data_IF_096987415122
#
_entry.id   IF_096987415122
#
_cell.length_a   1.000
_cell.length_b   1.000
_cell.length_c   1.000
_cell.angle_alpha   90.00
_cell.angle_beta   90.00
_cell.angle_gamma   90.00
#
_symmetry.space_group_name_H-M   'P 1'
#
loop_
_entity.id
_entity.type
_entity.pdbx_description
1 polymer ?
#
# COMPACT_ATOMS: atom_id res chain seq x y z
N UNK A 1 -18.01 12.19 -10.83
CA UNK A 1 -16.91 12.08 -11.93
C UNK A 1 -15.85 12.99 -10.81
N UNK A 2 -15.76 14.27 -10.16
CA UNK A 2 -14.82 14.82 -10.10
C UNK A 2 -14.53 14.32 -8.41
N UNK A 3 -15.67 13.96 -7.90
CA UNK A 3 -15.51 13.36 -6.53
C UNK A 3 -14.43 12.03 -6.74
N UNK A 4 -14.99 10.96 -7.49
CA UNK A 4 -14.04 9.90 -7.79
C UNK A 4 -12.59 10.11 -7.99
N UNK A 5 -11.92 11.32 -8.76
CA UNK A 5 -11.09 12.16 -8.78
C UNK A 5 -10.28 12.69 -7.43
N UNK A 6 -11.13 12.99 -6.82
CA UNK A 6 -10.99 13.50 -5.41
C UNK A 6 -10.69 12.55 -4.39
N UNK A 7 -11.15 11.60 -4.62
CA UNK A 7 -11.06 10.34 -3.86
C UNK A 7 -9.81 9.68 -4.22
N UNK A 8 -9.60 9.48 -5.61
CA UNK A 8 -8.32 8.26 -5.73
C UNK A 8 -7.13 9.83 -5.09
N UNK A 9 -6.64 10.84 -5.67
CA UNK A 9 -5.48 12.03 -5.29
C UNK A 9 -5.45 11.94 -4.13
N UNK A 10 -6.96 11.98 -2.72
CA UNK A 10 -6.81 11.97 -1.27
C UNK A 10 -6.50 10.68 -1.08
N UNK A 11 -6.98 9.65 -1.47
CA UNK A 11 -6.11 8.25 -1.27
C UNK A 11 -4.96 7.95 -1.15
N UNK A 12 -4.30 8.25 -2.35
CA UNK A 12 -3.20 8.18 -2.76
C UNK A 12 -2.28 9.50 -1.84
N UNK A 13 -2.65 10.32 -2.06
CA UNK A 13 -1.89 11.85 -1.46
C UNK A 13 -1.77 11.95 0.18
N UNK A 14 -3.26 11.95 0.34
CA UNK A 14 -3.43 12.54 1.64
C UNK A 14 -4.15 11.57 3.21
N UNK A 15 -4.47 10.66 2.74
CA UNK A 15 -5.06 9.08 3.71
C UNK A 15 -4.11 8.14 3.35
N UNK A 16 -3.05 8.35 2.85
CA UNK A 16 -1.88 7.29 2.21
C UNK A 16 -1.74 6.27 4.15
N UNK A 17 -2.15 5.19 3.40
CA UNK A 17 -2.17 4.37 4.56
C UNK A 17 -0.82 4.53 5.30
N UNK A 18 0.35 4.48 4.30
CA UNK A 18 1.46 3.86 5.14
C UNK A 18 2.35 5.34 6.07
N UNK A 19 1.52 6.69 5.52
CA UNK A 19 2.01 7.54 6.58
C UNK A 19 1.26 7.97 7.53
N UNK A 20 -0.11 7.42 7.12
CA UNK A 20 -1.14 7.59 8.55
C UNK A 20 -1.05 6.53 10.03
N UNK A 21 -0.50 5.61 9.15
CA UNK A 21 -0.52 4.27 10.13
C UNK A 21 0.61 3.20 9.43
N UNK A 22 1.93 3.11 10.10
CA UNK A 22 2.95 2.98 9.83
C UNK A 22 2.67 1.71 9.59
N UNK A 23 1.52 1.07 8.91
CA UNK A 23 1.32 -0.39 8.32
C UNK A 23 1.95 -0.61 7.13
N UNK A 24 3.08 -0.13 6.65
CA UNK A 24 4.07 -0.42 5.32
C UNK A 24 5.25 -0.23 5.28
N UNK A 25 5.77 -0.24 6.54
CA UNK A 25 7.13 0.35 6.84
C UNK A 25 8.31 -1.27 6.70
N UNK A 26 7.65 -2.53 6.83
CA UNK A 26 8.17 -3.51 6.56
C UNK A 26 9.14 -4.30 5.22
N UNK A 27 8.20 -3.59 4.05
CA UNK A 27 8.60 -3.70 2.73
C UNK A 27 9.62 -2.76 1.94
N UNK A 28 9.61 -1.47 2.98
CA UNK A 28 10.62 -0.47 2.72
C UNK A 28 12.00 -0.90 3.22
N UNK A 29 12.13 -1.56 4.51
CA UNK A 29 13.26 -1.77 4.92
C UNK A 29 13.98 -2.87 4.67
N UNK A 30 13.29 -3.75 3.55
CA UNK A 30 13.73 -5.33 3.20
C UNK A 30 13.94 -5.46 1.86
N UNK A 31 13.72 -4.28 0.96
CA UNK A 31 13.65 -4.30 -0.52
C UNK A 31 15.05 -3.63 -0.77
N UNK A 32 15.68 -4.82 -1.27
CA UNK A 32 17.48 -4.30 -2.08
C UNK A 32 17.59 -3.85 -3.01
N UNK A 33 17.55 -2.95 -3.56
CA UNK A 33 17.64 -2.33 -4.67
C UNK A 33 16.51 -1.92 -5.84
N UNK A 34 17.25 -0.82 -6.47
CA UNK A 34 15.41 -0.04 -6.98
C UNK A 34 14.52 -0.55 -7.74
N UNK A 35 15.03 -2.28 -8.98
CA UNK A 35 14.57 -2.91 -9.40
C UNK A 35 13.40 -3.70 -8.60
N UNK A 36 13.70 -4.15 -7.42
CA UNK A 36 13.36 -4.90 -6.52
C UNK A 36 12.43 -4.24 -6.11
N UNK A 37 12.86 -2.41 -5.42
CA UNK A 37 11.20 -1.92 -4.78
C UNK A 37 10.23 -1.56 -5.99
N UNK A 38 10.42 -1.44 -7.12
CA UNK A 38 9.18 -0.91 -8.24
C UNK A 38 8.85 -1.93 -8.05
N UNK A 39 9.25 -3.20 -8.27
CA UNK A 39 8.59 -4.74 -8.57
C UNK A 39 7.39 -4.82 -7.38
N UNK A 40 7.84 -4.86 -6.18
CA UNK A 40 7.50 -4.52 -4.63
C UNK A 40 6.23 -3.51 -4.72
N UNK A 41 6.50 -2.37 -5.35
CA UNK A 41 5.48 -1.07 -5.09
C UNK A 41 4.16 -1.67 -6.49
N UNK A 42 4.50 -2.34 -7.74
CA UNK A 42 3.73 -2.41 -8.79
C UNK A 42 2.92 -3.90 -8.34
N UNK A 43 3.64 -4.70 -7.41
CA UNK A 43 2.55 -6.14 -6.81
C UNK A 43 1.44 -5.53 -5.69
N UNK A 44 2.22 -4.93 -4.80
CA UNK A 44 1.17 -3.92 -4.10
C UNK A 44 0.07 -3.29 -4.33
N UNK A 45 0.46 -2.79 -5.27
CA UNK A 45 -0.24 -1.83 -6.02
C UNK A 45 -1.70 -2.59 -6.85
N UNK A 46 -1.04 -3.62 -6.95
CA UNK A 46 -2.28 -4.52 -8.04
C UNK A 46 -2.90 -5.41 -6.94
N UNK A 47 -1.97 -5.83 -6.07
CA UNK A 47 -2.99 -6.57 -4.89
C UNK A 47 -3.65 -5.68 -4.02
N UNK A 48 -3.50 -4.57 -4.02
CA UNK A 48 -4.65 -3.46 -3.25
C UNK A 48 -6.08 -3.65 -4.23
N UNK A 49 -5.59 -3.20 -5.03
CA UNK A 49 -6.91 -2.97 -5.90
C UNK A 49 -7.36 -4.57 -6.28
N UNK A 50 -6.80 -5.39 -6.55
CA UNK A 50 -7.90 -6.55 -6.32
C UNK A 50 -8.57 -7.15 -4.85
N UNK A 51 -7.76 -7.08 -4.09
CA UNK A 51 -8.20 -7.59 -2.65
C UNK A 51 -9.29 -6.30 -2.13
N UNK A 52 -9.04 -4.74 -2.66
CA UNK A 52 -10.12 -3.64 -1.89
C UNK A 52 -11.65 -3.99 -3.24
N UNK A 53 -11.43 -4.79 -3.95
CA UNK A 53 -12.58 -4.31 -4.92
C UNK A 53 -13.40 -6.38 -4.78
N UNK A 54 -12.67 -7.18 -4.08
CA UNK A 54 -12.87 -8.53 -4.13
C UNK A 54 -13.60 -8.54 -2.53
N UNK A 55 -12.53 -7.79 -1.96
CA UNK A 55 -13.26 -7.61 -0.36
C UNK A 55 -14.35 -7.15 -0.53
N UNK A 56 -14.85 -6.16 -1.04
CA UNK A 56 -15.87 -5.48 -1.31
C UNK A 56 -17.00 -6.02 -1.63
N UNK A 57 -17.18 -6.87 -2.66
CA UNK A 57 -18.29 -7.92 -3.24
C UNK A 57 -18.48 -8.78 -2.46
N UNK A 58 -17.44 -9.57 -1.66
CA UNK A 58 -17.70 -10.65 -0.76
C UNK A 58 -18.12 -9.91 0.72
N UNK A 59 -18.14 -8.73 0.59
CA UNK A 59 -18.57 -7.97 1.84
C UNK A 59 -19.83 -7.79 1.63
N UNK A 60 -20.48 -7.13 1.05
CA UNK A 60 -21.54 -6.88 0.25
C UNK A 60 -22.73 -7.35 -0.37
N UNK A 61 -21.82 -8.71 -0.88
CA UNK A 61 -22.56 -9.62 -1.52
C UNK A 61 -22.95 -11.17 -0.68
N UNK A 62 -22.15 -11.31 0.62
CA UNK A 62 -21.87 -12.44 1.40
C UNK A 62 -22.08 -12.36 2.91
N UNK A 63 -21.47 -11.25 3.10
CA UNK A 63 -21.37 -10.86 4.81
C UNK A 63 -22.44 -10.05 5.41
N UNK A 64 -22.94 -9.27 4.15
CA UNK A 64 -24.52 -8.18 4.68
C UNK A 64 -25.32 -8.97 4.82
N UNK A 65 -25.85 -9.28 4.01
CA UNK A 65 -26.90 -10.79 3.32
C UNK A 65 -26.91 -11.74 5.01
N UNK A 66 -25.83 -12.29 5.06
CA UNK A 66 -25.82 -13.30 6.25
C UNK A 66 -25.60 -12.66 7.78
N UNK A 67 -25.59 -11.36 7.81
CA UNK A 67 -25.44 -10.65 9.43
C UNK A 67 -23.89 -11.50 10.13
N UNK A 68 -23.39 -11.56 9.12
CA UNK A 68 -21.40 -12.11 9.72
C UNK A 68 -20.97 -11.20 9.74
N UNK A 69 -21.20 -9.81 9.64
CA UNK A 69 -20.51 -8.43 9.36
C UNK A 69 -18.97 -8.47 10.95
N UNK A 70 -19.32 -9.42 11.87
CA UNK A 70 -18.23 -9.44 12.96
C UNK A 70 -17.21 -9.86 12.57
N UNK A 71 -17.32 -11.35 11.45
CA UNK A 71 -16.07 -11.85 10.68
C UNK A 71 -15.01 -11.10 9.43
N UNK A 72 -15.59 -9.86 9.33
CA UNK A 72 -15.11 -9.00 7.77
C UNK A 72 -13.50 -9.11 8.44
N UNK A 73 -12.87 -8.89 9.06
CA UNK A 73 -11.16 -8.86 9.27
C UNK A 73 -10.72 -10.04 9.12
N UNK A 74 -11.23 -11.45 9.91
CA UNK A 74 -10.95 -12.54 9.46
C UNK A 74 -10.98 -12.84 7.71
N UNK A 75 -12.07 -12.48 6.62
CA UNK A 75 -12.47 -12.83 5.21
C UNK A 75 -11.15 -12.44 5.10
N UNK A 76 -11.29 -10.61 5.22
CA UNK A 76 -10.54 -9.83 3.82
C UNK A 76 -8.69 -10.34 4.47
N UNK A 77 -8.43 -10.58 5.27
CA UNK A 77 -6.91 -11.42 5.79
C UNK A 77 -6.94 -12.69 5.23
N UNK A 78 -8.23 -13.42 5.17
CA UNK A 78 -7.86 -14.96 4.41
C UNK A 78 -7.63 -14.42 2.60
N UNK A 79 -8.54 -13.36 2.23
CA UNK A 79 -8.46 -13.31 1.36
C UNK A 79 -7.41 -12.58 0.59
N UNK A 80 -6.86 -11.68 1.19
CA UNK A 80 -5.54 -11.22 1.11
C UNK A 80 -4.59 -12.40 1.08
N UNK A 81 -4.43 -12.94 1.80
CA UNK A 81 -3.27 -14.34 2.18
C UNK A 81 -3.37 -14.94 0.54
N UNK A 82 -4.66 -15.47 0.23
CA UNK A 82 -4.85 -16.48 -0.63
C UNK A 82 -4.49 -15.72 -2.35
N UNK A 83 -4.96 -14.60 -2.30
CA UNK A 83 -4.04 -13.68 -3.55
C UNK A 83 -2.92 -13.42 -3.93
N UNK A 84 -2.05 -13.54 -2.89
CA UNK A 84 -0.82 -12.77 -3.04
C UNK A 84 -0.49 -14.13 -4.13
N UNK A 85 -0.53 -15.08 -4.37
CA UNK A 85 0.15 -16.10 -4.72
C UNK A 85 0.08 -16.19 -6.06
N UNK A 86 -1.13 -16.67 -6.36
CA UNK A 86 -1.97 -16.01 -8.13
C UNK A 86 -1.00 -15.03 -8.71
N UNK A 87 -1.60 -13.66 -7.68
CA UNK A 87 -0.62 -12.74 -8.22
C UNK A 87 0.49 -12.42 -8.57
N UNK A 88 1.39 -12.74 -8.01
CA UNK A 88 2.64 -13.29 -7.96
C UNK A 88 3.12 -13.88 -9.04
N UNK A 89 2.50 -14.95 -9.45
CA UNK A 89 2.75 -16.01 -10.49
C UNK A 89 2.16 -15.48 -11.84
N UNK A 90 1.38 -14.00 -11.61
CA UNK A 90 0.63 -13.18 -12.92
C UNK A 90 1.47 -12.56 -13.30
N UNK A 91 2.09 -11.84 -12.35
CA UNK A 91 3.16 -10.66 -12.95
C UNK A 91 4.82 -11.24 -12.98
N UNK A 92 4.91 -12.11 -12.60
CA UNK A 92 6.20 -12.84 -12.95
C UNK A 92 5.75 -13.71 -14.60
N UNK A 93 4.89 -13.72 -14.93
CA UNK A 93 4.57 -13.93 -16.36
C UNK A 93 4.67 -12.86 -17.45
N UNK A 94 3.43 -11.70 -16.86
CA UNK A 94 3.74 -10.68 -17.75
C UNK A 94 4.89 -9.35 -17.87
N UNK A 95 5.53 -9.79 -16.54
CA UNK A 95 7.44 -9.19 -16.64
C UNK A 95 8.17 -9.76 -16.35
N UNK A 96 8.58 -10.47 -16.79
CA UNK A 96 9.80 -11.32 -16.40
C UNK A 96 11.18 -10.45 -16.36
N UNK A 97 11.10 -9.48 -16.40
CA UNK A 97 11.99 -8.76 -16.20
C UNK A 97 12.29 -8.18 -14.96
N UNK A 98 11.15 -8.28 -14.21
CA UNK A 98 11.44 -7.63 -12.94
C UNK A 98 11.50 -9.00 -11.50
N UNK A 99 12.48 -8.83 -10.45
CA UNK A 99 12.64 -10.07 -9.60
C UNK A 99 11.13 -10.06 -8.35
N UNK A 100 10.18 -10.58 -8.58
CA UNK A 100 9.13 -10.92 -8.12
C UNK A 100 9.23 -12.12 -7.16
N UNK A 101 10.22 -13.48 -7.76
CA UNK A 101 10.26 -14.55 -6.82
C UNK A 101 10.81 -13.90 -5.38
N UNK A 102 10.57 -14.33 -4.46
CA UNK A 102 10.73 -14.15 -3.23
C UNK A 102 10.32 -13.07 -2.54
N UNK A 103 9.15 -12.31 -3.42
CA UNK A 103 8.60 -11.02 -2.33
C UNK A 103 7.35 -11.29 -1.35
N UNK A 104 7.04 -13.17 -1.62
CA UNK A 104 5.61 -13.43 -0.70
C UNK A 104 5.46 -12.81 0.60
N UNK A 105 7.09 -13.16 1.57
CA UNK A 105 6.97 -12.97 2.50
C UNK A 105 6.53 -11.03 3.11
N UNK A 106 7.34 -10.34 1.86
CA UNK A 106 7.15 -8.71 2.38
C UNK A 106 5.39 -8.59 1.54
N UNK A 107 5.03 -8.93 1.03
CA UNK A 107 3.45 -8.85 0.35
C UNK A 107 2.36 -9.48 1.78
N UNK A 108 2.73 -10.78 2.18
CA UNK A 108 2.08 -11.30 3.70
C UNK A 108 2.18 -9.98 4.52
N UNK A 109 3.35 -9.62 4.68
CA UNK A 109 3.65 -8.77 5.80
C UNK A 109 3.08 -7.27 6.01
N UNK A 110 2.81 -6.81 4.84
CA UNK A 110 1.84 -5.54 4.68
C UNK A 110 0.76 -5.26 5.26
N UNK A 111 0.73 -4.44 6.30
CA UNK A 111 -0.28 -4.45 6.76
C UNK A 111 -1.36 -3.09 6.14
N UNK A 112 -0.55 -2.62 4.92
CA UNK A 112 -1.22 -1.54 4.03
C UNK A 112 -2.38 -2.21 3.26
N UNK A 113 -2.60 -3.57 2.90
CA UNK A 113 -3.72 -4.39 2.75
C UNK A 113 -4.87 -4.36 3.03
N UNK A 114 -4.43 -4.58 4.16
CA UNK A 114 -5.22 -4.95 5.11
C UNK A 114 -6.12 -3.62 5.22
N UNK A 115 -5.24 -2.31 5.78
CA UNK A 115 -6.09 -0.66 5.85
C UNK A 115 -6.76 -0.67 4.61
N UNK A 116 -6.31 -0.99 3.37
CA UNK A 116 -7.43 -0.29 2.35
C UNK A 116 -8.92 -0.83 2.61
N UNK A 117 -8.63 -2.60 2.60
CA UNK A 117 -9.94 -2.82 3.13
C UNK A 117 -10.80 -2.70 4.08
N UNK A 118 -9.88 -2.53 5.36
CA UNK A 118 -10.58 -1.75 6.63
C UNK A 118 -11.42 -0.35 6.02
N UNK A 119 -10.52 0.42 5.83
CA UNK A 119 -11.21 1.77 4.90
C UNK A 119 -12.21 1.62 3.95
N UNK A 120 -12.12 0.77 2.98
CA UNK A 120 -13.75 0.31 2.15
C UNK A 120 -14.66 0.17 2.79
N UNK A 121 -14.48 -0.62 4.03
CA UNK A 121 -15.48 -1.63 4.60
C UNK A 121 -16.35 -0.02 5.71
N UNK A 122 -15.50 1.06 5.97
CA UNK A 122 -15.91 1.78 6.90
C UNK A 122 -16.84 3.15 5.86
N UNK A 123 -16.65 3.41 4.40
CA UNK A 123 -17.01 4.46 3.80
C UNK A 123 -17.32 3.58 2.77
N UNK A 124 -18.60 3.20 2.77
CA UNK A 124 -19.86 2.72 2.61
C UNK A 124 -20.06 3.22 0.88
N UNK A 125 -19.19 3.90 -0.24
CA UNK A 125 -19.73 4.65 -0.92
C UNK A 125 -19.92 3.99 -2.32
N UNK A 126 -19.88 2.64 -2.35
CA UNK A 126 -20.23 1.88 -3.91
C UNK A 126 -19.29 1.53 -4.13
N UNK A 127 -19.22 0.40 -5.45
CA UNK A 127 -18.42 -0.30 -5.97
C UNK A 127 -17.17 0.76 -6.23
N UNK A 128 -17.92 1.89 -7.29
CA UNK A 128 -16.88 2.39 -8.10
C UNK A 128 -15.86 3.61 -6.80
N UNK A 129 -16.07 3.66 -5.80
CA UNK A 129 -15.62 4.59 -4.88
C UNK A 129 -14.45 3.78 -4.31
N UNK A 130 -14.42 2.18 -3.97
CA UNK A 130 -13.61 1.43 -2.97
C UNK A 130 -12.64 0.46 -4.19
N UNK A 131 -12.98 1.20 -5.76
CA UNK A 131 -11.87 0.35 -7.07
C UNK A 131 -11.22 1.86 -7.05
N UNK A 132 -11.50 3.07 -7.22
CA UNK A 132 -10.66 4.33 -6.90
C UNK A 132 -10.04 4.37 -5.18
N UNK A 133 -10.38 4.41 -4.03
CA UNK A 133 -9.69 4.16 -3.24
C UNK A 133 -8.69 2.65 -3.37
N UNK A 134 -8.81 1.93 -3.54
CA UNK A 134 -8.06 0.49 -3.77
C UNK A 134 -6.95 0.96 -4.39
N UNK A 135 -7.34 1.57 -6.16
CA UNK A 135 -6.01 2.34 -7.02
C UNK A 135 -5.34 3.41 -6.24
N UNK A 136 -6.17 4.35 -5.53
CA UNK A 136 -5.03 5.62 -5.38
C UNK A 136 -4.34 5.25 -4.15
N UNK A 137 -4.69 4.30 -3.50
CA UNK A 137 -3.98 4.05 -1.99
C UNK A 137 -2.63 3.27 -2.82
N UNK A 138 -2.90 2.06 -3.57
CA UNK A 138 -2.12 1.39 -4.40
C UNK A 138 -0.49 2.16 -4.95
N UNK A 139 -1.28 3.24 -6.17
CA UNK A 139 -0.31 3.88 -6.53
C UNK A 139 0.50 4.80 -5.68
N UNK A 140 -0.29 5.09 -4.33
CA UNK A 140 0.04 6.59 -3.58
C UNK A 140 1.61 5.64 -2.82
N UNK A 141 1.08 3.93 -2.72
CA UNK A 141 2.45 2.75 -1.87
C UNK A 141 3.00 2.96 -2.66
N UNK A 142 3.29 3.17 -4.01
CA UNK A 142 4.22 2.87 -4.63
C UNK A 142 4.98 3.95 -5.39
N UNK A 143 4.56 4.95 -4.78
CA UNK A 143 5.01 6.43 -5.14
C UNK A 143 5.94 6.54 -3.71
N UNK A 144 5.71 6.36 -2.66
CA UNK A 144 5.98 6.24 -1.57
C UNK A 144 6.92 5.53 -1.23
N UNK A 145 7.21 4.74 -1.69
CA UNK A 145 8.27 3.21 -1.77
C UNK A 145 9.46 3.99 -2.55
N UNK A 146 9.33 4.67 -4.02
CA UNK A 146 10.34 4.95 -5.00
C UNK A 146 10.77 6.10 -4.08
N UNK A 147 10.27 7.37 -3.52
CA UNK A 147 10.54 7.80 -3.11
C UNK A 147 11.35 8.06 -1.98
N UNK A 148 11.49 6.64 -1.14
CA UNK A 148 12.11 6.26 0.01
C UNK A 148 13.46 5.70 -0.60
N UNK A 149 13.53 4.89 -1.66
CA UNK A 149 14.68 4.08 -2.29
C UNK A 149 15.13 5.32 -2.25
N UNK A 150 14.94 6.61 -3.34
CA UNK A 150 15.72 7.52 -3.79
C UNK A 150 16.65 8.19 -2.45
N UNK A 151 15.72 8.61 -1.40
CA UNK A 151 15.63 9.06 -0.34
C UNK A 151 17.20 8.45 0.58
N UNK A 152 17.03 7.03 0.12
CA UNK A 152 18.07 5.87 1.08
C UNK A 152 18.77 6.07 0.29
N UNK A 153 19.30 5.83 -1.10
CA UNK A 153 20.50 6.01 -2.02
C UNK A 153 21.22 7.79 -2.32
N UNK A 154 20.24 8.54 -1.55
CA UNK A 154 21.14 10.04 -1.66
C UNK A 154 21.96 10.09 -0.33
N UNK A 155 21.04 9.31 1.21
CA UNK A 155 21.77 9.15 2.32
C UNK A 155 22.70 7.99 2.38
N UNK A 156 22.55 7.40 1.62
CA UNK A 156 24.19 6.13 1.98
C UNK A 156 25.34 6.86 1.55
N UNK A 157 25.82 8.01 1.25
CA UNK A 157 26.95 8.80 0.42
C UNK A 157 27.25 9.77 1.32
N UNK A 158 26.17 10.10 2.26
CA UNK A 158 26.68 11.45 2.89
C UNK A 158 27.41 10.67 4.01
N UNK A 159 28.53 12.06 4.72
CA UNK A 159 29.04 11.33 5.92
C UNK A 159 27.95 11.49 6.93
N UNK A 160 27.26 10.16 7.28
CA UNK A 160 26.24 9.96 8.41
C UNK A 160 27.19 9.61 9.72
N UNK A 161 27.38 9.78 11.04
CA UNK A 161 27.70 9.12 12.19
C UNK A 161 27.45 8.13 12.26
N UNK A 162 28.40 7.10 12.56
CA UNK A 162 27.96 5.69 12.65
C UNK A 162 27.62 5.14 13.83
N UNK A 163 26.69 6.01 14.55
CA UNK A 163 25.67 5.35 15.34
C UNK A 163 24.60 5.82 14.46
N UNK A 164 24.03 6.49 13.87
CA UNK A 164 22.93 6.58 13.10
C UNK A 164 22.79 5.80 11.49
N UNK A 165 24.00 5.36 10.77
CA UNK A 165 23.82 4.55 9.99
C UNK A 165 22.93 3.22 9.91
N UNK A 166 22.30 3.00 8.79
CA UNK A 166 21.65 2.15 8.54
C UNK A 166 19.88 2.32 9.13
N UNK A 167 19.06 1.34 10.37
CA UNK A 167 17.99 1.76 10.75
C UNK A 167 17.64 3.08 11.00
N UNK A 168 18.31 4.10 12.08
CA UNK A 168 17.93 4.75 12.60
C UNK A 168 18.14 5.86 11.66
N UNK A 169 19.11 6.18 10.69
CA UNK A 169 18.64 7.21 9.45
C UNK A 169 17.42 6.94 8.39
N UNK A 170 17.26 5.63 8.22
CA UNK A 170 16.06 5.05 7.72
C UNK A 170 14.79 5.58 8.06
N UNK A 171 14.46 5.66 9.57
CA UNK A 171 13.63 5.81 10.63
C UNK A 171 13.08 7.69 10.48
N UNK A 172 14.11 8.52 10.70
CA UNK A 172 14.34 9.74 10.05
C UNK A 172 13.37 10.11 9.16
N UNK A 173 14.44 9.79 8.26
CA UNK A 173 14.01 9.92 6.48
C UNK A 173 12.49 9.40 6.73
N UNK A 174 12.18 8.56 7.31
CA UNK A 174 10.24 8.25 7.07
C UNK A 174 9.53 9.13 7.96
N UNK A 175 10.18 9.37 9.26
CA UNK A 175 9.47 10.46 9.89
C UNK A 175 9.29 11.81 8.98
N UNK A 176 10.30 12.33 8.13
CA UNK A 176 10.55 13.76 7.56
C UNK A 176 9.75 13.26 6.21
N UNK A 177 9.43 12.93 5.49
CA UNK A 177 9.35 12.32 4.85
C UNK A 177 7.20 11.97 4.42
N UNK A 178 6.84 11.61 6.22
CA UNK A 178 5.78 11.73 6.62
C UNK A 178 5.00 13.49 7.25
N UNK A 179 6.22 14.16 7.87
CA UNK A 179 5.77 15.13 7.65
C UNK A 179 5.29 16.19 6.41
N UNK A 180 6.40 15.77 5.67
CA UNK A 180 5.96 16.47 3.99
C UNK A 180 4.92 16.08 3.26
N UNK A 181 4.38 15.39 3.62
CA UNK A 181 3.23 14.45 2.90
C UNK A 181 2.18 15.14 3.71
N UNK A 182 2.64 15.28 5.36
CA UNK A 182 1.15 16.40 5.85
C UNK A 182 0.97 17.66 5.74
N UNK A 183 1.77 18.04 5.21
CA UNK A 183 1.62 19.48 4.21
C UNK A 183 1.15 19.44 2.87
N UNK A 184 0.67 18.06 2.49
CA UNK A 184 -0.23 18.08 1.38
C UNK A 184 -2.00 17.74 1.58
N UNK A 185 -2.15 17.58 2.94
CA UNK A 185 -3.36 17.78 3.63
C UNK A 185 -4.00 18.71 3.52
N UNK A 186 -3.65 20.08 3.26
CA UNK A 186 -4.40 21.36 3.18
C UNK A 186 -4.80 21.39 1.61
N UNK A 187 -4.17 20.62 0.37
CA UNK A 187 -4.48 20.91 -0.76
C UNK A 187 -5.94 20.19 -1.34
N UNK A 188 -6.50 19.35 -0.29
CA UNK A 188 -7.83 19.14 -0.88
C UNK A 188 -8.65 19.37 0.48
N UNK A 189 -9.67 20.47 0.43
CA UNK A 189 -10.80 20.66 1.44
C UNK A 189 -11.90 19.93 0.88
N UNK A 190 -12.36 18.93 1.96
CA UNK A 190 -13.30 17.60 1.71
C UNK A 190 -14.66 19.57 2.39
#
# INVERSE_FOLDING_TARGET
MTEIVLTLFSAALINNLVLHWPLGVDPLLAANGRRQVHALGLATACLMLIVGTLGYLVDHGVLVPTNLTFLRLLVWLSLSILLIGPLLRLLTRWLPAMPFDGLWPLLLGNAGILGVTLLNGQEDRGLGHAVALSLGAGLGFWLVLGLFDDLRQRTFNHAIPLPFRGLPIQLISAGLMAVAFLGLRGLVKT
#
